data_IF_397080901654
#
_entry.id   IF_397080901654
#
_cell.length_a   1.000
_cell.length_b   1.000
_cell.length_c   1.000
_cell.angle_alpha   90.00
_cell.angle_beta   90.00
_cell.angle_gamma   90.00
#
_symmetry.space_group_name_H-M   'P 1'
#
loop_
_entity.id
_entity.type
_entity.pdbx_description
1 polymer ?
#
# COMPACT_ATOMS: atom_id res chain seq x y z
N UNK A 1 2.12 6.95 -7.81
CA UNK A 1 0.96 7.95 -7.29
C UNK A 1 -0.62 7.48 -7.33
N UNK A 2 -1.41 7.67 -6.11
CA UNK A 2 -2.72 7.20 -6.25
C UNK A 2 -3.36 8.68 -6.26
N UNK A 3 -4.19 9.11 -7.02
CA UNK A 3 -5.05 9.94 -6.85
C UNK A 3 -6.90 9.83 -6.86
N UNK A 4 -7.14 8.77 -6.65
CA UNK A 4 -8.83 8.57 -6.55
C UNK A 4 -8.98 7.24 -5.66
N UNK A 5 -9.84 6.55 -5.71
CA UNK A 5 -10.39 5.69 -4.80
C UNK A 5 -10.52 4.57 -5.79
N UNK A 6 -10.23 4.57 -7.21
CA UNK A 6 -10.41 3.29 -8.04
C UNK A 6 -8.73 2.79 -8.19
N UNK A 7 -8.03 3.85 -8.45
CA UNK A 7 -6.12 3.76 -7.98
C UNK A 7 -5.75 2.79 -6.69
N UNK A 8 -6.73 3.59 -5.91
CA UNK A 8 -6.27 3.10 -4.76
C UNK A 8 -6.85 1.20 -4.44
N UNK A 9 -7.87 1.42 -4.93
CA UNK A 9 -7.84 -0.30 -4.94
C UNK A 9 -7.44 -1.25 -5.86
N UNK A 10 -6.63 -0.47 -7.15
CA UNK A 10 -5.44 -1.21 -8.17
C UNK A 10 -4.43 -1.30 -7.17
N UNK A 11 -4.00 -0.03 -6.63
CA UNK A 11 -2.88 -0.39 -6.05
C UNK A 11 -2.92 -1.05 -4.68
N UNK A 12 -3.67 -1.47 -3.76
CA UNK A 12 -4.06 -2.62 -3.21
C UNK A 12 -4.03 -4.10 -3.62
N UNK A 13 -4.56 -3.80 -4.71
CA UNK A 13 -4.64 -5.35 -5.51
C UNK A 13 -3.22 -5.43 -5.93
N UNK A 14 -2.70 -5.11 -6.42
CA UNK A 14 -1.41 -5.23 -7.15
C UNK A 14 -0.61 -5.64 -5.92
N UNK A 15 -0.56 -4.32 -4.57
CA UNK A 15 0.54 -5.22 -4.03
C UNK A 15 0.18 -6.42 -3.28
N UNK A 16 -1.18 -6.76 -2.94
CA UNK A 16 -1.67 -8.04 -2.43
C UNK A 16 -0.86 -9.24 -3.84
N UNK A 17 -1.60 -8.91 -4.62
CA UNK A 17 -0.67 -9.92 -5.75
C UNK A 17 1.06 -9.79 -5.59
N UNK A 18 1.35 -8.90 -5.58
CA UNK A 18 3.19 -9.36 -5.17
C UNK A 18 3.36 -10.03 -3.72
N UNK A 19 2.13 -9.59 -2.51
CA UNK A 19 3.02 -10.59 -1.50
C UNK A 19 2.62 -12.35 -1.80
N UNK A 20 1.35 -12.01 -2.63
CA UNK A 20 1.49 -13.54 -2.78
C UNK A 20 1.99 -14.10 -3.31
N UNK A 21 2.99 -13.29 -4.37
CA UNK A 21 3.90 -13.68 -5.07
C UNK A 21 5.20 -14.37 -4.49
N UNK A 22 5.13 -13.34 -3.44
CA UNK A 22 6.60 -13.54 -2.58
C UNK A 22 6.39 -14.79 -2.11
N UNK A 23 5.88 -14.85 -1.24
CA UNK A 23 5.05 -16.10 -0.29
C UNK A 23 5.36 -17.40 -1.16
N UNK A 24 4.81 -17.57 -2.32
CA UNK A 24 5.41 -18.46 -2.83
C UNK A 24 6.53 -18.95 -3.41
N UNK A 25 7.02 -17.84 -3.88
CA UNK A 25 8.27 -18.02 -4.38
C UNK A 25 9.17 -17.93 -3.20
N UNK A 26 8.99 -17.50 -2.01
CA UNK A 26 9.89 -18.18 -0.32
C UNK A 26 9.74 -19.46 -0.22
N UNK A 27 8.76 -20.06 -1.04
CA UNK A 27 8.47 -21.85 -0.85
C UNK A 27 9.61 -22.82 -2.03
N UNK A 28 9.51 -22.00 -3.14
CA UNK A 28 10.10 -22.84 -4.09
C UNK A 28 11.89 -22.09 -4.51
N UNK A 29 12.34 -20.91 -3.86
CA UNK A 29 13.73 -20.60 -3.59
C UNK A 29 14.61 -20.99 -2.88
N UNK A 30 15.76 -21.63 -3.45
CA UNK A 30 17.20 -21.18 -2.10
C UNK A 30 17.34 -20.29 -1.84
N UNK A 31 17.83 -20.60 -0.38
CA UNK A 31 17.86 -19.19 0.47
C UNK A 31 18.96 -17.78 -0.10
N UNK A 32 19.90 -18.32 -1.16
CA UNK A 32 20.88 -17.25 -1.73
C UNK A 32 20.15 -17.08 -2.94
N UNK A 33 19.31 -17.27 -3.39
CA UNK A 33 18.50 -16.58 -4.32
C UNK A 33 17.21 -15.83 -3.79
N UNK A 34 16.89 -16.65 -2.20
CA UNK A 34 15.59 -15.44 -1.93
C UNK A 34 16.12 -13.99 -1.33
N UNK A 35 17.12 -14.21 -1.14
CA UNK A 35 17.54 -12.60 -0.98
C UNK A 35 17.18 -11.89 -1.79
N UNK A 36 18.28 -12.08 -3.08
CA UNK A 36 17.98 -11.59 -4.07
C UNK A 36 16.57 -11.13 -4.80
N UNK A 37 16.18 -12.14 -4.55
CA UNK A 37 14.49 -11.95 -5.02
C UNK A 37 13.68 -11.23 -4.30
N UNK A 38 13.84 -10.87 -3.20
CA UNK A 38 12.53 -10.65 -2.47
C UNK A 38 13.49 -9.46 -2.00
N UNK A 39 14.51 -9.21 -2.01
CA UNK A 39 14.65 -7.21 -2.34
C UNK A 39 14.11 -6.70 -3.35
N UNK A 40 14.20 -7.11 -4.33
CA UNK A 40 13.10 -5.98 -5.68
C UNK A 40 12.02 -6.23 -5.26
N UNK A 41 11.62 -7.09 -4.65
CA UNK A 41 9.75 -7.11 -4.47
C UNK A 41 9.67 -5.98 -3.29
N UNK A 42 10.62 -6.24 -2.20
CA UNK A 42 10.38 -5.78 -1.16
C UNK A 42 9.74 -4.07 -1.35
N UNK A 43 11.12 -3.79 -2.50
CA UNK A 43 11.01 -2.60 -2.81
C UNK A 43 9.86 -2.09 -3.24
N UNK A 44 9.06 -2.78 -4.50
CA UNK A 44 8.09 -2.51 -4.99
C UNK A 44 6.86 -2.50 -4.08
N UNK A 45 6.64 -3.27 -3.02
CA UNK A 45 5.78 -3.79 -1.90
C UNK A 45 5.81 -2.21 -1.17
N UNK A 46 6.97 -1.88 -0.91
CA UNK A 46 6.87 -0.84 0.17
C UNK A 46 7.07 0.81 -0.79
N UNK A 47 7.06 0.97 -2.11
CA UNK A 47 6.49 1.94 -2.81
C UNK A 47 5.45 2.27 -2.96
N UNK A 48 4.40 0.53 -2.89
CA UNK A 48 2.84 0.88 -3.06
C UNK A 48 2.46 0.86 -1.72
N UNK A 49 2.64 0.50 -0.88
CA UNK A 49 2.19 0.74 0.75
C UNK A 49 2.55 2.27 0.98
N UNK A 50 3.56 2.90 0.66
CA UNK A 50 3.98 3.91 0.97
C UNK A 50 2.66 5.21 0.08
N UNK A 51 2.64 4.89 -0.91
CA UNK A 51 1.59 5.59 -1.93
C UNK A 51 0.32 5.49 -0.98
N UNK A 52 -0.26 4.44 -0.35
CA UNK A 52 -1.65 4.10 -0.18
C UNK A 52 -1.27 4.62 1.18
N UNK A 53 -0.42 4.85 2.34
CA UNK A 53 -0.51 5.43 3.22
C UNK A 53 -0.54 7.12 2.46
N UNK A 54 0.03 7.61 1.86
CA UNK A 54 0.18 9.05 1.72
C UNK A 54 -1.50 9.03 1.16
N UNK A 55 -1.67 8.63 0.38
CA UNK A 55 -3.20 8.84 -0.05
C UNK A 55 -4.41 9.17 0.89
N UNK A 56 -4.49 7.87 1.76
CA UNK A 56 -5.22 7.55 2.97
C UNK A 56 -4.68 8.74 4.23
N UNK A 57 -3.46 9.37 3.85
CA UNK A 57 -3.73 10.36 5.25
C UNK A 57 -3.33 11.89 4.98
N UNK A 58 -3.84 11.92 3.23
CA UNK A 58 -3.92 13.16 2.71
C UNK A 58 -5.70 13.47 3.32
N UNK A 59 -5.96 14.30 3.62
CA UNK A 59 -7.08 15.33 4.41
C UNK A 59 -7.87 14.85 2.98
N UNK A 60 -9.27 14.78 3.20
CA UNK A 60 -10.27 14.95 2.04
C UNK A 60 -10.36 16.24 1.87
N UNK A 61 -10.94 16.58 0.46
CA UNK A 61 -11.14 17.67 -0.09
C UNK A 61 -12.31 18.43 0.85
N UNK A 62 -11.92 19.29 1.30
CA UNK A 62 -13.03 19.73 1.75
C UNK A 62 -13.74 20.28 1.78
N UNK A 63 -15.35 20.63 1.33
CA UNK A 63 -15.83 20.97 0.58
C UNK A 63 -16.58 22.10 1.67
N UNK A 64 -16.16 21.62 2.93
CA UNK A 64 -16.67 22.62 3.48
C UNK A 64 -17.35 21.65 4.44
N UNK A 65 -16.80 20.92 4.70
CA UNK A 65 -17.50 19.74 5.81
C UNK A 65 -16.92 19.68 6.78
N UNK A 66 -16.68 20.03 7.12
CA UNK A 66 -16.38 20.02 7.95
C UNK A 66 -16.61 19.16 8.96
N UNK A 67 -16.49 18.70 9.49
CA UNK A 67 -16.24 18.23 10.18
C UNK A 67 -16.65 18.33 10.92
N UNK A 68 -16.69 18.21 11.70
CA UNK A 68 -16.46 18.20 12.40
C UNK A 68 -16.43 17.84 13.01
N UNK A 69 -16.28 17.69 13.70
CA UNK A 69 -15.42 17.78 13.96
C UNK A 69 -15.11 17.51 14.76
N UNK A 70 -15.09 17.35 15.58
CA UNK A 70 -14.70 17.01 16.04
C UNK A 70 -15.22 15.43 16.31
N UNK A 71 -14.99 15.16 15.94
CA UNK A 71 -15.42 14.51 16.29
C UNK A 71 -14.73 14.34 16.59
N UNK A 72 -14.41 13.89 16.87
CA UNK A 72 -13.79 13.01 16.68
C UNK A 72 -12.71 13.41 17.55
N UNK A 73 -12.67 13.39 17.46
CA UNK A 73 -11.88 13.14 17.52
C UNK A 73 -11.50 13.07 18.97
N UNK A 74 -11.42 12.96 18.58
CA UNK A 74 -11.48 12.37 19.64
C UNK A 74 -10.95 11.82 19.80
N UNK A 75 -10.01 11.21 20.07
CA UNK A 75 -9.64 10.65 20.54
C UNK A 75 -8.56 10.49 21.24
#
# INVERSE_FOLDING_TARGET
MIQNDSELAVTRDRAAKLEKLLENLRQISRPEEWAALSSGYRLEIERMQGDILDYLMEPMPSDGMNIPSGIGVRY
#
